data_IF_038764230699
#
_entry.id   IF_038764230699
#
_cell.length_a   1.000
_cell.length_b   1.000
_cell.length_c   1.000
_cell.angle_alpha   90.00
_cell.angle_beta   90.00
_cell.angle_gamma   90.00
#
_symmetry.space_group_name_H-M   'P 1'
#
loop_
_entity.id
_entity.type
_entity.pdbx_description
1 polymer ?
#
# COMPACT_ATOMS: atom_id res chain seq x y z
N UNK A 1 6.32 -25.74 12.46
CA UNK A 1 6.84 -24.61 11.74
C UNK A 1 6.02 -23.26 11.94
N UNK A 2 6.49 -22.41 12.21
CA UNK A 2 6.27 -20.89 12.48
C UNK A 2 6.04 -20.22 10.86
N UNK A 3 4.58 -19.50 10.68
CA UNK A 3 4.28 -19.26 9.43
C UNK A 3 4.71 -17.94 9.59
N UNK A 4 5.33 -16.93 8.71
CA UNK A 4 5.22 -15.41 8.88
C UNK A 4 4.34 -14.60 7.67
N UNK A 5 3.79 -13.62 7.74
CA UNK A 5 2.76 -12.72 6.82
C UNK A 5 2.84 -11.55 6.53
N UNK A 6 2.95 -10.78 5.36
CA UNK A 6 2.51 -9.63 5.37
C UNK A 6 1.40 -9.14 5.32
N UNK A 7 0.49 -8.33 6.07
CA UNK A 7 -0.47 -7.92 6.63
C UNK A 7 -1.28 -6.38 5.68
N UNK A 8 -1.19 -5.84 4.65
CA UNK A 8 -1.82 -4.92 4.32
C UNK A 8 -2.94 -4.52 5.04
N UNK A 9 -3.07 -3.06 4.97
CA UNK A 9 -4.14 -2.15 5.79
C UNK A 9 -3.76 -0.73 4.75
N UNK A 10 -5.26 0.01 4.76
CA UNK A 10 -5.25 1.21 3.56
C UNK A 10 -5.64 1.97 4.64
N UNK A 11 -4.95 3.25 3.77
CA UNK A 11 -5.00 4.46 4.89
C UNK A 11 -6.42 5.44 4.59
N UNK A 12 -7.14 4.71 4.21
CA UNK A 12 -8.77 4.92 4.16
C UNK A 12 -9.80 4.19 5.21
N UNK A 13 -9.10 3.32 6.07
CA UNK A 13 -9.67 2.20 7.10
C UNK A 13 -9.97 3.11 8.43
N UNK A 14 -11.09 3.09 8.76
CA UNK A 14 -11.15 3.47 9.76
C UNK A 14 -10.77 3.42 11.10
N UNK A 15 -9.96 1.68 11.28
CA UNK A 15 -8.81 1.49 12.11
C UNK A 15 -7.69 1.32 11.96
N UNK A 16 -7.52 2.44 10.95
CA UNK A 16 -5.82 2.19 10.31
C UNK A 16 -4.99 2.45 11.75
N UNK A 17 -5.55 3.46 12.80
CA UNK A 17 -4.55 3.68 13.87
C UNK A 17 -4.37 2.50 14.49
N UNK A 18 -5.40 1.66 15.16
CA UNK A 18 -5.77 0.40 15.81
C UNK A 18 -4.72 -0.37 14.84
N UNK A 19 -5.04 -0.68 13.87
CA UNK A 19 -4.01 -1.73 13.28
C UNK A 19 -2.54 -1.05 13.41
N UNK A 20 -1.95 -0.35 13.07
CA UNK A 20 -0.97 0.17 13.32
C UNK A 20 -0.03 0.22 14.56
N UNK A 21 -0.73 0.34 15.66
CA UNK A 21 -0.80 0.72 16.78
C UNK A 21 -0.16 -0.65 17.39
N UNK A 22 -0.78 -1.94 16.92
CA UNK A 22 -1.01 -3.50 17.35
C UNK A 22 0.71 -3.91 16.77
N UNK A 23 1.37 -3.15 16.63
CA UNK A 23 3.10 -2.99 16.20
C UNK A 23 3.99 -2.39 17.08
N UNK A 24 3.05 -1.92 18.00
CA UNK A 24 3.77 -0.37 18.91
C UNK A 24 3.86 -1.83 20.27
N UNK A 25 5.86 -0.96 20.98
CA UNK A 25 5.48 -0.89 22.24
C UNK A 25 4.97 0.01 22.96
N UNK A 26 3.94 0.18 22.98
CA UNK A 26 2.82 1.43 23.58
C UNK A 26 1.93 0.62 24.65
N UNK A 27 1.44 -0.21 23.36
CA UNK A 27 0.90 -1.33 24.25
C UNK A 27 1.00 -2.58 24.44
N UNK A 28 -0.09 -3.50 25.13
CA UNK A 28 0.40 -4.68 26.25
C UNK A 28 0.49 -5.44 25.80
N UNK A 29 1.01 -6.53 25.68
CA UNK A 29 2.26 -7.60 24.78
C UNK A 29 1.27 -8.50 24.42
N UNK A 30 0.08 -8.69 25.04
CA UNK A 30 -0.74 -9.83 24.80
C UNK A 30 -1.89 -9.18 23.49
N UNK A 31 -1.69 -7.53 23.20
CA UNK A 31 -2.42 -7.14 22.10
C UNK A 31 -1.70 -7.14 20.90
N UNK A 32 -0.17 -7.61 21.09
CA UNK A 32 0.76 -7.49 19.86
C UNK A 32 0.63 -8.61 19.03
N UNK A 33 0.62 -7.78 17.60
CA UNK A 33 0.83 -8.83 16.78
C UNK A 33 2.21 -8.72 16.34
N UNK A 34 3.29 -9.43 17.13
CA UNK A 34 4.62 -9.24 16.72
C UNK A 34 5.27 -10.24 15.30
N UNK A 35 4.41 -11.37 15.09
CA UNK A 35 4.66 -12.63 13.88
C UNK A 35 4.18 -12.52 12.75
N UNK A 36 3.00 -10.97 12.22
CA UNK A 36 2.75 -10.38 11.34
C UNK A 36 3.66 -9.28 10.96
N UNK A 37 4.36 -9.11 9.70
CA UNK A 37 4.52 -7.57 9.24
C UNK A 37 3.40 -6.84 8.79
N UNK A 38 3.44 -5.60 9.28
CA UNK A 38 2.09 -4.56 8.26
C UNK A 38 2.86 -4.18 6.30
N UNK A 39 2.10 -3.83 5.81
CA UNK A 39 2.11 -2.84 4.61
C UNK A 39 1.11 -1.80 4.72
N UNK A 40 1.34 -0.34 4.83
CA UNK A 40 0.68 0.83 5.32
C UNK A 40 -0.01 0.89 3.87
N UNK A 41 -0.85 0.58 3.32
CA UNK A 41 -1.18 0.97 1.74
C UNK A 41 -1.93 2.29 1.34
N UNK A 42 -1.23 2.95 0.51
CA UNK A 42 -1.82 4.78 0.35
C UNK A 42 -1.76 4.76 -1.04
N UNK A 43 -2.34 5.77 -1.88
CA UNK A 43 -2.32 6.47 -2.61
C UNK A 43 -1.82 8.04 -3.08
N UNK A 44 -1.92 8.44 -4.81
CA UNK A 44 -1.50 9.56 -4.56
C UNK A 44 -2.05 10.76 -4.09
N UNK A 45 -3.89 10.28 -3.97
CA UNK A 45 -4.34 11.40 -3.68
C UNK A 45 -4.24 11.55 -1.66
N UNK A 46 -3.72 10.86 -0.92
CA UNK A 46 -3.14 11.05 0.33
C UNK A 46 -2.25 11.62 0.42
N UNK A 47 -0.59 11.45 -0.77
CA UNK A 47 0.09 12.39 -0.21
C UNK A 47 -0.18 13.40 -0.80
N UNK A 48 -1.10 13.66 -1.64
CA UNK A 48 -1.57 15.06 -2.01
C UNK A 48 -2.30 15.82 -0.98
N UNK A 49 -2.91 15.00 -0.50
CA UNK A 49 -3.30 15.45 0.87
C UNK A 49 -2.52 15.93 2.08
N UNK A 50 -1.59 14.90 2.02
CA UNK A 50 -0.04 14.81 3.33
C UNK A 50 0.78 16.50 2.96
N UNK A 51 1.00 16.78 1.48
CA UNK A 51 1.62 17.53 0.97
C UNK A 51 1.04 19.16 1.44
N UNK A 52 -0.37 18.93 1.04
CA UNK A 52 -0.91 20.34 0.75
C UNK A 52 -1.58 20.50 2.51
N UNK A 53 -1.35 19.79 3.38
CA UNK A 53 -1.74 19.44 4.60
C UNK A 53 -3.83 19.45 4.92
N UNK A 54 -4.13 18.76 3.86
CA UNK A 54 -5.81 18.55 3.93
C UNK A 54 -5.96 17.53 4.34
N UNK A 55 -7.63 18.02 4.85
CA UNK A 55 -8.11 16.80 5.70
C UNK A 55 -8.26 15.19 5.04
N UNK A 56 -8.27 14.35 5.57
CA UNK A 56 -8.27 13.03 4.99
C UNK A 56 -10.07 12.25 5.85
N UNK A 57 -10.51 11.02 4.87
CA UNK A 57 -11.31 10.64 5.54
C UNK A 57 -11.48 9.22 5.50
N UNK A 58 -11.84 9.23 6.34
CA UNK A 58 -11.81 7.48 6.82
C UNK A 58 -13.42 6.83 6.88
N UNK A 59 -13.57 5.86 6.16
CA UNK A 59 -14.47 5.11 5.51
C UNK A 59 -14.75 3.64 5.72
N UNK A 60 -15.61 2.96 6.26
CA UNK A 60 -16.22 1.53 6.35
C UNK A 60 -16.26 1.17 5.19
N UNK A 61 -15.59 -0.16 4.90
CA UNK A 61 -15.78 -0.75 3.50
C UNK A 61 -17.22 -1.36 3.08
N UNK A 62 -18.08 -1.68 4.26
CA UNK A 62 -19.52 -1.85 3.72
C UNK A 62 -20.44 -0.63 3.22
N UNK A 63 -20.17 0.56 4.12
CA UNK A 63 -20.75 1.79 3.56
C UNK A 63 -20.01 2.60 2.16
N UNK A 64 -18.83 2.58 1.95
CA UNK A 64 -18.09 2.92 0.81
C UNK A 64 -17.62 2.02 -0.03
N UNK A 65 -17.99 0.52 -0.96
CA UNK A 65 -17.11 -0.45 -1.32
C UNK A 65 -17.00 -0.21 -2.64
N UNK A 66 -16.92 1.52 -3.14
CA UNK A 66 -17.00 1.93 -4.33
C UNK A 66 -15.69 2.53 -4.55
N UNK A 67 -15.36 3.34 -2.95
CA UNK A 67 -14.34 4.15 -2.81
C UNK A 67 -13.19 2.69 -2.45
N UNK A 68 -13.04 1.93 -1.99
CA UNK A 68 -12.32 0.41 -1.64
C UNK A 68 -11.85 0.30 -2.96
N UNK A 69 -12.77 0.10 -4.48
CA UNK A 69 -12.32 -0.10 -5.56
C UNK A 69 -11.07 1.00 -6.15
N UNK A 70 -11.86 2.50 -6.29
CA UNK A 70 -11.25 3.17 -7.09
C UNK A 70 -9.83 3.68 -6.07
N UNK A 71 -10.19 3.14 -4.55
CA UNK A 71 -8.46 3.13 -4.06
C UNK A 71 -7.18 2.85 -5.00
N UNK A 72 -7.72 2.14 -5.56
CA UNK A 72 -6.22 1.22 -6.50
C UNK A 72 -5.92 1.91 -7.76
N UNK A 73 -6.96 2.40 -8.38
CA UNK A 73 -7.44 3.24 -9.76
C UNK A 73 -7.63 3.92 -10.34
N UNK A 74 -8.27 4.98 -9.22
CA UNK A 74 -8.42 6.25 -9.66
C UNK A 74 -7.25 7.37 -9.77
N UNK A 75 -7.10 8.69 -10.39
CA UNK A 75 -5.98 9.52 -10.27
C UNK A 75 -6.68 10.18 -8.97
N UNK A 76 -5.91 11.53 -8.82
CA UNK A 76 -6.26 12.16 -7.57
C UNK A 76 -7.64 12.73 -8.45
N UNK A 77 -7.95 13.72 -8.39
CA UNK A 77 -9.13 14.62 -9.46
C UNK A 77 -10.16 12.97 -8.94
N UNK A 78 -10.33 12.39 -9.59
CA UNK A 78 -11.53 11.30 -9.75
C UNK A 78 -12.10 10.61 -8.26
N UNK A 79 -10.62 10.24 -7.68
CA UNK A 79 -10.91 10.20 -6.46
C UNK A 79 -11.06 10.90 -5.13
N UNK A 80 -10.54 12.25 -5.37
CA UNK A 80 -11.38 13.16 -4.19
C UNK A 80 -12.58 13.98 -4.55
N UNK A 81 -12.30 13.87 -5.96
CA UNK A 81 -13.89 13.98 -6.09
C UNK A 81 -15.53 12.84 -5.61
N UNK A 82 -14.72 11.74 -5.39
CA UNK A 82 -15.51 10.50 -5.30
C UNK A 82 -15.61 10.71 -3.99
N UNK A 83 -14.73 10.99 -3.26
CA UNK A 83 -14.69 11.22 -1.01
C UNK A 83 -15.63 12.41 -0.97
N UNK A 84 -15.19 13.34 -1.55
CA UNK A 84 -16.36 14.75 -1.66
C UNK A 84 -17.64 14.66 -1.85
N UNK A 85 -18.12 13.82 -2.66
CA UNK A 85 -19.59 13.42 -2.85
C UNK A 85 -19.88 12.16 -1.72
N UNK A 86 -19.48 11.14 -1.28
CA UNK A 86 -19.62 10.70 -0.06
C UNK A 86 -19.66 11.82 0.77
N UNK A 87 -19.01 12.69 1.72
CA UNK A 87 -18.80 13.22 2.74
C UNK A 87 -20.32 14.12 2.57
N UNK A 88 -20.80 14.81 1.30
CA UNK A 88 -22.15 15.49 0.78
C UNK A 88 -23.54 14.60 1.43
N UNK A 89 -23.46 13.07 0.63
CA UNK A 89 -24.28 12.27 0.85
C UNK A 89 -24.47 11.58 2.55
N UNK A 90 -23.45 12.20 3.20
CA UNK A 90 -24.01 11.68 4.30
C UNK A 90 -23.51 10.76 4.95
N UNK A 91 -22.37 9.94 4.19
CA UNK A 91 -22.16 8.57 4.18
C UNK A 91 -21.32 9.09 5.63
N UNK A 92 -21.48 7.62 6.45
CA UNK A 92 -20.93 7.65 7.83
C UNK A 92 -19.21 7.59 7.57
N UNK A 93 -18.43 8.76 8.33
CA UNK A 93 -16.87 9.24 7.92
C UNK A 93 -16.38 9.34 9.53
N UNK A 94 -15.00 9.19 9.14
CA UNK A 94 -14.01 9.87 10.40
C UNK A 94 -13.71 10.67 9.31
N UNK A 95 -13.06 11.96 10.41
CA UNK A 95 -12.11 12.92 9.43
C UNK A 95 -11.10 13.15 10.45
N UNK A 96 -9.66 13.06 9.83
CA UNK A 96 -8.47 12.84 10.47
C UNK A 96 -8.04 14.38 9.83
N UNK A 97 -6.86 15.17 10.15
CA UNK A 97 -5.68 15.52 9.18
C UNK A 97 -4.52 14.50 8.36
N UNK A 98 -4.33 14.03 7.07
CA UNK A 98 -3.42 13.63 6.85
C UNK A 98 -2.08 13.54 7.03
N UNK A 99 -1.45 14.70 7.77
CA UNK A 99 -0.33 14.92 7.49
C UNK A 99 0.07 14.22 9.20
N UNK A 100 -0.83 14.39 9.75
CA UNK A 100 -0.72 13.92 11.56
C UNK A 100 -1.57 12.45 11.62
N UNK A 101 -1.81 11.73 10.59
CA UNK A 101 -2.02 9.86 10.19
C UNK A 101 -0.87 9.73 9.62
N UNK A 102 0.14 10.47 8.71
CA UNK A 102 1.29 9.83 8.48
C UNK A 102 2.32 10.09 9.26
N UNK A 103 2.28 10.88 10.25
CA UNK A 103 3.25 11.18 11.08
C UNK A 103 2.98 9.92 12.21
N UNK A 104 2.26 9.48 12.63
CA UNK A 104 1.85 8.18 13.88
C UNK A 104 2.48 7.46 13.32
N UNK A 105 1.77 7.06 11.74
CA UNK A 105 2.55 5.96 10.81
C UNK A 105 4.08 5.83 10.56
N UNK A 106 4.47 6.52 10.79
CA UNK A 106 6.21 6.68 10.47
C UNK A 106 6.84 6.32 11.63
N UNK A 107 5.96 7.30 12.88
CA UNK A 107 6.50 6.64 14.61
C UNK A 107 6.73 5.60 14.70
N UNK A 108 5.47 4.65 14.97
CA UNK A 108 5.51 3.46 14.66
C UNK A 108 5.98 2.59 13.97
N UNK A 109 6.32 2.99 12.69
CA UNK A 109 7.73 2.45 11.53
C UNK A 109 8.90 2.67 12.32
N UNK A 110 9.69 3.54 12.71
CA UNK A 110 10.55 4.38 13.34
C UNK A 110 10.88 3.08 15.03
N UNK A 111 9.69 2.56 15.62
CA UNK A 111 9.91 2.26 16.59
C UNK A 111 9.84 0.49 16.56
N UNK A 112 9.33 0.17 15.36
CA UNK A 112 9.27 -1.35 15.00
C UNK A 112 10.22 -1.51 13.79
N UNK A 113 10.88 -0.86 13.26
CA UNK A 113 11.32 -1.34 11.74
C UNK A 113 10.15 -2.01 10.89
N UNK A 114 9.29 -2.74 11.49
CA UNK A 114 8.62 -3.82 10.53
C UNK A 114 7.17 -3.57 10.26
N UNK A 115 7.34 -1.65 9.16
CA UNK A 115 6.10 -1.49 8.74
C UNK A 115 6.68 -1.01 7.64
N UNK A 116 5.98 -1.71 6.09
CA UNK A 116 6.15 -1.25 4.32
C UNK A 116 5.20 -0.37 4.01
N UNK A 117 5.62 0.74 3.71
CA UNK A 117 5.34 1.82 2.64
C UNK A 117 4.61 1.21 0.77
N UNK A 118 3.46 1.12 1.03
CA UNK A 118 3.41 0.73 -0.52
C UNK A 118 2.06 1.38 -1.18
N UNK A 119 3.16 2.37 -2.33
CA UNK A 119 2.13 3.41 -3.13
C UNK A 119 1.28 2.90 -4.01
N UNK A 120 -0.26 2.65 -4.20
CA UNK A 120 -0.72 1.82 -4.82
C UNK A 120 -0.84 2.11 -6.45
N UNK A 121 -1.21 3.72 -6.31
CA UNK A 121 -1.06 4.61 -7.55
C UNK A 121 0.47 4.43 -8.29
N UNK A 122 1.24 4.74 -7.67
CA UNK A 122 2.87 4.00 -8.38
C UNK A 122 2.77 2.82 -8.50
N UNK A 123 2.76 1.76 -8.29
CA UNK A 123 2.54 0.05 -8.45
C UNK A 123 1.76 0.05 -9.66
N UNK A 124 0.73 0.55 -9.69
CA UNK A 124 0.06 0.28 -10.97
C UNK A 124 -0.10 1.15 -12.38
N UNK A 125 0.76 2.34 -12.06
CA UNK A 125 1.18 3.06 -13.45
C UNK A 125 2.31 2.01 -14.42
N UNK A 126 2.79 1.81 -13.60
CA UNK A 126 4.29 1.05 -14.01
C UNK A 126 3.93 -0.81 -14.16
N UNK A 127 2.65 -0.98 -13.86
CA UNK A 127 2.70 -2.36 -13.79
C UNK A 127 2.70 -3.15 -15.36
N UNK A 128 3.78 -4.18 -15.96
CA UNK A 128 3.31 -4.89 -17.03
C UNK A 128 2.22 -6.00 -17.14
N UNK A 129 1.50 -6.22 -15.68
CA UNK A 129 0.12 -7.50 -15.21
C UNK A 129 -1.00 -6.46 -16.22
N UNK A 130 -1.74 -7.24 -16.53
CA UNK A 130 -3.33 -6.81 -16.83
C UNK A 130 -4.15 -6.43 -15.66
N UNK A 131 -3.58 -7.39 -14.52
CA UNK A 131 -4.75 -6.88 -13.48
C UNK A 131 -4.32 -5.71 -12.50
N UNK A 132 -5.01 -5.26 -11.44
CA UNK A 132 -4.63 -4.43 -10.34
C UNK A 132 -4.15 -4.67 -9.27
N UNK A 133 -2.70 -4.02 -9.18
CA UNK A 133 -1.62 -4.60 -7.80
C UNK A 133 -2.05 -4.13 -6.93
N UNK A 134 -2.53 -4.56 -5.64
CA UNK A 134 -3.41 -4.37 -4.50
C UNK A 134 -2.31 -4.72 -3.28
N UNK A 135 -1.09 -5.32 -3.43
CA UNK A 135 -0.21 -5.13 -2.60
C UNK A 135 0.95 -6.12 -3.47
N UNK A 136 2.38 -5.56 -2.40
CA UNK A 136 3.45 -6.08 -3.25
C UNK A 136 3.77 -7.43 -2.49
N UNK A 137 4.36 -8.56 -2.85
CA UNK A 137 4.99 -9.91 -2.46
C UNK A 137 6.83 -9.35 -2.48
N UNK A 138 7.56 -9.40 -1.26
CA UNK A 138 8.29 -9.35 -1.60
C UNK A 138 9.47 -10.57 -1.67
N UNK A 139 9.31 -11.59 -1.91
CA UNK A 139 9.88 -12.67 -2.19
C UNK A 139 9.43 -13.51 -3.16
N UNK A 140 9.90 -14.07 -4.21
CA UNK A 140 9.85 -15.25 -5.88
C UNK A 140 10.69 -16.27 -5.58
N UNK A 141 10.08 -17.37 -5.90
CA UNK A 141 10.52 -18.45 -6.19
C UNK A 141 11.88 -18.32 -6.96
N UNK A 142 13.13 -19.23 -6.86
CA UNK A 142 14.10 -18.73 -7.77
C UNK A 142 14.08 -19.18 -8.94
N UNK A 143 12.78 -20.25 -9.45
CA UNK A 143 11.63 -20.70 -10.80
C UNK A 143 11.13 -19.67 -11.34
N UNK A 144 11.27 -18.62 -11.06
CA UNK A 144 10.34 -17.25 -10.90
C UNK A 144 11.19 -16.81 -12.42
N UNK A 145 10.19 -16.72 -14.12
CA UNK A 145 10.81 -16.29 -15.00
C UNK A 145 10.56 -14.61 -15.19
N UNK A 146 11.64 -14.42 -16.01
CA UNK A 146 12.00 -12.69 -16.06
C UNK A 146 12.09 -13.06 -17.90
N UNK A 147 11.55 -11.96 -18.17
CA UNK A 147 11.59 -11.52 -19.75
C UNK A 147 12.86 -10.57 -20.08
N UNK A 148 14.15 -11.26 -20.51
CA UNK A 148 15.34 -10.85 -21.03
C UNK A 148 15.51 -9.97 -22.58
N UNK A 149 16.28 -9.39 -22.58
CA UNK A 149 16.88 -9.17 -23.81
C UNK A 149 17.95 -10.21 -24.16
N UNK A 150 17.43 -11.65 -23.56
CA UNK A 150 18.04 -13.10 -24.18
C UNK A 150 17.02 -13.77 -23.69
N UNK A 151 16.12 -13.39 -23.80
CA UNK A 151 15.01 -14.32 -23.62
C UNK A 151 14.18 -14.51 -22.23
N UNK A 152 13.36 -15.75 -22.01
CA UNK A 152 13.31 -16.00 -20.45
C UNK A 152 13.91 -16.66 -19.65
N UNK A 153 14.36 -15.94 -18.86
CA UNK A 153 15.02 -16.67 -17.75
C UNK A 153 14.54 -16.63 -16.37
N UNK A 154 15.47 -17.60 -15.96
CA UNK A 154 14.69 -17.25 -14.09
C UNK A 154 15.46 -16.66 -13.32
N UNK A 155 15.30 -15.84 -12.60
CA UNK A 155 15.82 -15.26 -11.33
C UNK A 155 16.90 -16.04 -10.83
N UNK A 156 17.16 -17.28 -10.47
CA UNK A 156 18.45 -17.67 -9.99
C UNK A 156 19.21 -17.83 -11.10
N UNK A 157 18.79 -17.79 -12.46
CA UNK A 157 19.80 -17.97 -13.57
C UNK A 157 20.22 -16.32 -13.69
N UNK A 158 19.72 -15.52 -13.09
CA UNK A 158 20.07 -13.97 -13.54
C UNK A 158 21.75 -13.55 -12.36
N UNK A 159 21.20 -14.72 -11.42
CA UNK A 159 22.42 -14.21 -10.20
C UNK A 159 23.83 -13.55 -10.84
N UNK A 160 24.62 -12.43 -10.74
CA UNK A 160 25.65 -11.89 -11.37
C UNK A 160 25.69 -11.79 -12.74
N UNK A 161 24.59 -11.89 -13.18
CA UNK A 161 24.25 -11.41 -14.62
C UNK A 161 24.20 -10.07 -15.07
N UNK A 162 24.50 -9.58 -16.12
CA UNK A 162 23.75 -7.98 -16.83
C UNK A 162 22.72 -8.22 -17.23
N UNK A 163 21.82 -7.94 -17.44
CA UNK A 163 20.81 -8.02 -18.55
C UNK A 163 19.79 -6.66 -18.90
N UNK A 164 19.52 -6.39 -19.93
CA UNK A 164 18.07 -5.94 -19.89
C UNK A 164 17.00 -6.62 -19.83
N UNK A 165 16.38 -6.20 -18.75
CA UNK A 165 15.03 -6.26 -18.42
C UNK A 165 13.54 -5.97 -18.97
N UNK A 166 12.83 -6.52 -19.92
CA UNK A 166 11.47 -5.86 -20.05
C UNK A 166 10.67 -5.37 -18.75
N UNK A 167 10.39 -3.80 -18.52
CA UNK A 167 9.56 -3.12 -17.47
C UNK A 167 8.25 -2.96 -18.23
N UNK A 168 7.16 -3.73 -19.45
CA UNK A 168 5.92 -3.64 -19.72
C UNK A 168 5.88 -2.53 -20.39
N UNK A 169 7.11 -1.32 -21.03
CA UNK A 169 7.37 -0.47 -22.11
C UNK A 169 8.43 -0.56 -22.63
N UNK A 170 9.65 -0.71 -22.08
CA UNK A 170 10.71 -0.84 -22.82
C UNK A 170 12.15 -1.70 -22.07
N UNK A 171 12.87 -1.91 -22.60
CA UNK A 171 14.07 -2.19 -22.22
C UNK A 171 14.78 -1.82 -21.13
N UNK A 172 15.15 -2.36 -19.38
CA UNK A 172 16.06 -1.44 -18.95
C UNK A 172 16.73 -2.39 -18.33
N UNK A 173 17.82 -1.76 -17.70
CA UNK A 173 19.52 -2.36 -16.88
C UNK A 173 18.90 -1.66 -15.80
#
# INVERSE_FOLDING_TARGET
RGGSATVGFTCIDPEVYNIALWKSQRIDIEQRLDRLDYSFIFNDAFLDAVVNRKDWYLFDYNDAKHLYKDFYVSDVETYTKTVSQLVADGVKHTKVQALELIKQILMIRQETGRMYFFNVSRANIHTPFNGVIRLSNLCVAPETQILTDKGYLTIGELEGQDVNVWNGKEWSN
#
